data_IF_427606605593
#
_entry.id   IF_427606605593
#
_cell.length_a   1.000
_cell.length_b   1.000
_cell.length_c   1.000
_cell.angle_alpha   90.00
_cell.angle_beta   90.00
_cell.angle_gamma   90.00
#
_symmetry.space_group_name_H-M   'P 1'
#
loop_
_entity.id
_entity.type
_entity.pdbx_description
1 polymer ?
#
# COMPACT_ATOMS: atom_id res chain seq x y z
N UNK A 1 -7.42 13.07 25.54
CA UNK A 1 -8.44 11.51 24.87
C UNK A 1 -9.16 12.06 23.87
N UNK A 2 -9.53 11.59 22.77
CA UNK A 2 -10.20 12.10 21.66
C UNK A 2 -11.34 11.12 21.65
N UNK A 3 -12.60 11.87 21.57
CA UNK A 3 -13.74 10.62 21.08
C UNK A 3 -13.68 10.13 19.79
N UNK A 4 -14.43 9.39 19.43
CA UNK A 4 -15.05 8.59 18.07
C UNK A 4 -16.37 8.99 18.51
N UNK A 5 -16.75 9.93 17.41
CA UNK A 5 -18.28 10.25 17.39
C UNK A 5 -19.12 8.68 16.67
N UNK A 6 -20.81 8.33 16.83
CA UNK A 6 -21.40 7.49 16.64
C UNK A 6 -21.27 8.08 15.02
N UNK A 7 -21.44 9.05 14.34
CA UNK A 7 -21.13 9.23 12.99
C UNK A 7 -19.73 8.46 12.37
N UNK A 8 -18.31 8.62 13.05
CA UNK A 8 -18.00 8.28 12.43
C UNK A 8 -17.32 7.02 12.66
N UNK A 9 -18.49 6.16 13.57
CA UNK A 9 -18.36 5.13 13.79
C UNK A 9 -19.75 4.23 12.52
N UNK A 10 -20.76 4.73 12.54
CA UNK A 10 -21.78 4.37 11.72
C UNK A 10 -20.62 4.57 9.93
N UNK A 11 -20.06 5.37 9.57
CA UNK A 11 -19.43 5.53 8.69
C UNK A 11 -17.90 4.49 8.17
N UNK A 12 -17.53 3.77 9.28
CA UNK A 12 -16.97 2.98 9.08
C UNK A 12 -17.57 1.87 8.97
N UNK A 13 -18.40 1.05 9.89
CA UNK A 13 -19.74 0.28 9.85
C UNK A 13 -20.05 0.22 8.20
N UNK A 14 -20.61 0.87 8.00
CA UNK A 14 -21.66 0.90 6.54
C UNK A 14 -19.86 0.49 5.47
N UNK A 15 -18.94 0.85 5.87
CA UNK A 15 -17.40 0.30 4.87
C UNK A 15 -17.34 -1.41 5.44
N UNK A 16 -17.50 -1.10 6.13
CA UNK A 16 -16.37 -2.51 6.70
C UNK A 16 -17.26 -3.85 7.45
N UNK A 17 -18.74 -3.16 7.99
CA UNK A 17 -19.45 -3.99 8.45
C UNK A 17 -19.10 -3.91 10.35
N UNK A 18 -19.04 -4.76 11.37
CA UNK A 18 -19.18 -5.05 12.45
C UNK A 18 -19.89 -4.15 13.46
N UNK A 19 -19.53 -4.32 15.07
CA UNK A 19 -20.49 -3.91 15.68
C UNK A 19 -19.34 -2.59 15.94
N UNK A 20 -20.48 -1.95 17.13
CA UNK A 20 -19.73 -0.13 17.70
C UNK A 20 -18.52 -0.33 18.27
N UNK A 21 -18.33 -1.47 19.09
CA UNK A 21 -16.72 -1.06 19.90
C UNK A 21 -16.04 -1.56 19.12
N UNK A 22 -15.66 -2.55 17.99
CA UNK A 22 -15.00 -2.93 17.32
C UNK A 22 -14.34 -1.63 16.12
N UNK A 23 -15.60 -1.18 15.56
CA UNK A 23 -15.34 -0.40 14.88
C UNK A 23 -14.87 1.05 15.53
N UNK A 24 -15.04 1.48 16.28
CA UNK A 24 -14.39 2.27 17.80
C UNK A 24 -12.85 2.34 17.70
N UNK A 25 -12.70 1.05 18.34
CA UNK A 25 -11.14 0.52 18.29
C UNK A 25 -10.60 0.31 16.95
N UNK A 26 -10.72 0.35 15.66
CA UNK A 26 -10.60 0.33 14.50
C UNK A 26 -10.08 1.93 14.08
N UNK A 27 -10.63 2.82 14.82
CA UNK A 27 -10.48 4.11 14.38
C UNK A 27 -9.79 4.72 15.46
N UNK A 28 -9.44 4.05 16.35
CA UNK A 28 -8.61 4.55 16.89
C UNK A 28 -7.35 4.15 16.55
N UNK A 29 -7.10 3.09 16.58
CA UNK A 29 -6.07 2.60 16.01
C UNK A 29 -5.13 3.27 15.17
N UNK A 30 -6.22 3.58 13.55
CA UNK A 30 -5.82 4.51 12.87
C UNK A 30 -5.34 5.93 12.93
N UNK A 31 -6.34 5.89 14.40
CA UNK A 31 -5.97 7.80 14.92
C UNK A 31 -4.61 7.90 15.49
N UNK A 32 -4.33 6.97 16.30
CA UNK A 32 -3.09 6.58 17.22
C UNK A 32 -1.51 7.06 15.61
N UNK A 33 -1.63 6.01 14.82
CA UNK A 33 -0.80 5.89 13.54
C UNK A 33 -1.07 7.26 13.08
N UNK A 34 -1.93 7.91 12.76
CA UNK A 34 -2.59 9.03 11.88
C UNK A 34 -1.63 10.29 12.98
N UNK A 35 -1.24 10.72 14.09
CA UNK A 35 -1.22 11.23 15.24
C UNK A 35 0.38 11.50 14.89
N UNK A 36 1.27 10.23 14.49
CA UNK A 36 2.55 10.12 14.67
C UNK A 36 3.15 10.28 13.49
N UNK A 37 2.28 9.48 12.02
CA UNK A 37 3.01 9.55 10.80
C UNK A 37 2.36 10.02 9.98
N UNK A 38 1.05 10.18 10.28
CA UNK A 38 -0.15 10.44 8.92
C UNK A 38 0.15 12.01 8.37
N UNK A 39 -0.47 12.53 7.30
CA UNK A 39 -0.75 13.86 6.74
C UNK A 39 -1.37 14.62 7.64
N UNK A 40 -0.97 15.90 8.10
CA UNK A 40 -2.17 16.76 9.07
C UNK A 40 -2.71 18.14 8.09
N UNK A 41 -3.65 17.95 7.82
CA UNK A 41 -4.25 19.83 7.23
C UNK A 41 -5.01 20.12 7.97
N UNK A 42 -5.50 21.43 8.25
CA UNK A 42 -6.15 22.22 8.86
C UNK A 42 -6.68 23.01 7.37
N UNK A 43 -8.08 22.88 7.91
CA UNK A 43 -9.18 23.77 6.84
C UNK A 43 -9.62 25.01 6.97
N UNK A 44 -10.17 25.61 6.80
CA UNK A 44 -10.35 26.93 6.55
C UNK A 44 -11.68 27.05 8.19
N UNK A 45 -12.37 26.55 7.89
CA UNK A 45 -13.38 25.70 8.93
C UNK A 45 -12.88 25.58 10.79
N UNK A 46 -11.69 25.29 10.51
CA UNK A 46 -10.90 25.03 11.66
C UNK A 46 -10.70 23.62 11.33
N UNK A 47 -11.39 22.84 11.40
CA UNK A 47 -11.16 21.32 11.65
C UNK A 47 -10.03 20.74 11.19
N UNK A 48 -9.48 19.70 11.22
CA UNK A 48 -8.34 18.86 11.16
C UNK A 48 -8.57 17.56 10.18
N UNK A 49 -7.82 17.12 8.72
CA UNK A 49 -7.70 16.35 8.43
C UNK A 49 -6.58 15.66 8.60
N UNK A 50 -7.04 14.29 9.10
CA UNK A 50 -5.07 13.40 9.43
C UNK A 50 -5.46 12.01 8.20
N UNK A 51 -4.73 12.10 7.64
CA UNK A 51 -4.28 11.04 6.20
C UNK A 51 -3.73 10.61 6.64
N UNK A 52 -3.62 8.96 6.41
CA UNK A 52 -2.15 7.78 6.23
C UNK A 52 -2.20 7.87 4.20
N UNK A 53 -1.03 7.29 4.54
CA UNK A 53 -0.19 7.09 2.92
C UNK A 53 -1.40 6.11 2.10
N UNK A 54 -1.69 5.33 2.96
CA UNK A 54 -2.88 4.31 2.19
C UNK A 54 -4.43 4.94 2.12
N UNK A 55 -4.52 6.26 2.07
CA UNK A 55 -5.71 7.16 1.85
C UNK A 55 -6.53 6.97 3.07
N UNK A 56 -6.27 6.08 3.84
CA UNK A 56 -7.68 6.03 5.58
C UNK A 56 -7.70 7.56 5.82
N UNK A 57 -8.45 8.16 6.35
CA UNK A 57 -8.56 9.73 6.66
C UNK A 57 -9.49 9.62 7.81
N UNK A 58 -9.66 10.48 8.69
CA UNK A 58 -10.17 10.89 9.72
C UNK A 58 -10.48 12.29 9.49
N UNK A 59 -11.11 12.82 9.80
CA UNK A 59 -11.24 14.55 10.18
C UNK A 59 -12.00 14.75 11.96
N UNK A 60 -11.46 15.74 12.18
CA UNK A 60 -11.02 16.03 13.86
C UNK A 60 -12.43 17.19 13.89
N UNK A 61 -12.89 17.76 15.04
CA UNK A 61 -13.41 18.88 14.87
C UNK A 61 -12.21 20.14 15.40
N UNK A 62 -12.59 21.39 15.13
CA UNK A 62 -11.83 22.25 15.10
C UNK A 62 -10.73 22.36 16.52
N UNK A 63 -11.48 21.99 17.79
CA UNK A 63 -10.51 21.64 19.06
C UNK A 63 -9.92 20.66 18.87
N UNK A 64 -9.93 19.05 18.01
CA UNK A 64 -9.28 18.28 17.68
C UNK A 64 -9.59 17.21 19.10
N UNK A 65 -10.77 17.86 19.92
CA UNK A 65 -11.12 16.75 20.47
C UNK A 65 -11.90 15.55 20.18
N UNK A 66 -12.76 15.51 18.54
CA UNK A 66 -13.61 14.64 18.69
C UNK A 66 -13.47 14.24 17.75
N UNK A 67 -13.58 12.77 17.12
CA UNK A 67 -13.14 12.31 15.29
C UNK A 67 -14.81 12.31 14.86
N UNK A 68 -14.89 13.46 13.78
CA UNK A 68 -16.68 13.81 13.44
C UNK A 68 -16.66 12.90 12.06
N UNK A 69 -16.14 12.63 10.99
CA UNK A 69 -15.73 11.31 10.27
C UNK A 69 -14.63 10.49 10.20
N UNK A 70 -14.51 9.73 9.11
CA UNK A 70 -13.98 8.41 9.11
C UNK A 70 -14.47 8.40 7.53
N UNK A 71 -13.09 8.55 6.36
CA UNK A 71 -13.40 8.09 5.18
C UNK A 71 -11.89 7.02 4.82
N UNK A 72 -12.05 6.39 3.95
CA UNK A 72 -11.35 5.40 2.99
C UNK A 72 -11.78 5.21 1.39
N UNK A 73 -10.81 4.92 0.58
CA UNK A 73 -11.48 4.33 -0.54
C UNK A 73 -11.43 3.09 -0.88
N UNK A 74 -10.77 2.52 0.95
CA UNK A 74 -11.17 0.25 0.77
C UNK A 74 -11.99 0.06 1.36
N UNK A 75 -13.55 -0.40 0.34
CA UNK A 75 -14.42 -0.92 0.41
C UNK A 75 -14.76 -2.07 1.24
N UNK A 76 -13.28 -3.14 1.40
CA UNK A 76 -13.50 -4.02 1.85
C UNK A 76 -12.23 -4.61 3.32
N UNK A 77 -11.17 -3.73 2.97
CA UNK A 77 -10.44 -3.68 4.22
C UNK A 77 -10.01 -2.68 5.17
N UNK A 78 -10.08 -3.10 6.27
CA UNK A 78 -9.70 -2.03 7.27
C UNK A 78 -8.16 -1.19 7.12
N UNK A 79 -7.66 -0.96 8.20
CA UNK A 79 -6.68 0.07 8.40
C UNK A 79 -6.00 -0.85 8.56
N UNK A 80 -5.69 -1.40 9.78
CA UNK A 80 -5.27 -2.92 10.46
C UNK A 80 -4.98 -4.08 9.27
N UNK A 81 -5.74 -4.19 8.36
CA UNK A 81 -5.79 -5.30 7.45
C UNK A 81 -4.91 -5.00 5.99
N UNK A 82 -4.84 -3.33 5.72
CA UNK A 82 -4.00 -3.12 4.58
C UNK A 82 -2.70 -2.84 5.36
N UNK A 83 -2.39 -2.37 6.63
CA UNK A 83 -0.78 -2.66 7.50
C UNK A 83 -0.21 -4.11 7.48
N UNK A 84 -1.26 -4.82 7.30
CA UNK A 84 -0.94 -6.09 7.51
C UNK A 84 -0.83 -6.84 6.14
N UNK A 85 -0.82 -6.01 5.23
CA UNK A 85 -0.41 -6.88 3.57
C UNK A 85 -1.85 -7.61 3.36
N UNK A 86 -3.09 -7.46 3.68
CA UNK A 86 -3.99 -8.63 3.42
C UNK A 86 -4.58 -8.13 1.83
N UNK A 87 -4.80 -8.89 1.03
CA UNK A 87 -5.26 -8.75 -0.50
C UNK A 87 -6.55 -7.96 -0.41
N UNK A 88 -6.66 -7.22 -1.09
CA UNK A 88 -8.33 -7.30 -1.69
C UNK A 88 -8.75 -8.33 -2.41
N UNK A 89 -9.89 -8.30 -2.07
CA UNK A 89 -11.00 -8.99 -2.81
C UNK A 89 -11.45 -8.86 -3.72
N UNK A 90 -12.43 -7.36 -3.78
CA UNK A 90 -12.17 -6.67 -4.76
C UNK A 90 -10.71 -6.75 -5.91
N UNK A 91 -10.33 -7.93 -6.30
CA UNK A 91 -9.20 -7.08 -7.27
C UNK A 91 -9.94 -5.76 -8.19
N UNK A 92 -9.09 -4.48 -7.65
CA UNK A 92 -9.04 -3.71 -8.60
C UNK A 92 -8.81 -4.32 -10.05
N UNK A 93 -9.63 -3.98 -10.62
CA UNK A 93 -9.68 -4.79 -12.18
C UNK A 93 -8.58 -4.16 -13.15
N UNK A 94 -7.38 -4.66 -12.85
CA UNK A 94 -5.88 -4.11 -13.42
C UNK A 94 -6.23 -2.95 -14.15
N UNK A 95 -5.87 -1.96 -14.72
CA UNK A 95 -6.57 -1.30 -15.71
C UNK A 95 -5.81 -2.41 -17.15
N UNK A 96 -7.11 -2.39 -17.82
CA UNK A 96 -6.71 -3.02 -18.81
C UNK A 96 -5.22 -2.64 -19.91
N UNK A 97 -4.54 -1.56 -20.17
CA UNK A 97 -3.41 -1.36 -20.44
C UNK A 97 -2.27 -1.73 -19.92
N UNK A 98 -2.42 -2.17 -18.04
CA UNK A 98 -1.71 -2.24 -17.35
C UNK A 98 -1.56 -4.14 -17.49
N UNK A 99 -2.88 -4.93 -18.08
CA UNK A 99 -2.81 -6.51 -18.10
C UNK A 99 -2.41 -6.37 -19.44
N UNK A 100 -2.00 -6.02 -20.94
CA UNK A 100 -1.88 -5.46 -21.94
C UNK A 100 0.06 -5.51 -21.97
N UNK A 101 0.84 -4.41 -21.19
CA UNK A 101 1.71 -4.81 -21.27
C UNK A 101 2.46 -6.22 -20.30
N UNK A 102 1.54 -6.62 -19.60
CA UNK A 102 2.54 -7.95 -19.21
C UNK A 102 1.72 -9.29 -19.26
N UNK A 103 1.10 -9.26 -20.48
CA UNK A 103 0.17 -10.58 -21.04
C UNK A 103 1.50 -11.69 -21.68
N UNK A 104 2.46 -11.14 -22.25
CA UNK A 104 3.76 -11.89 -22.52
C UNK A 104 4.77 -12.50 -21.30
N UNK A 105 4.22 -11.68 -20.37
CA UNK A 105 5.88 -12.02 -19.27
C UNK A 105 4.93 -13.22 -18.53
N UNK A 106 6.64 -14.20 -18.24
CA UNK A 106 6.56 -15.22 -17.47
C UNK A 106 6.22 -14.93 -15.84
N UNK A 107 6.45 -13.22 -15.32
CA UNK A 107 6.63 -12.70 -13.87
C UNK A 107 4.97 -12.16 -14.27
N UNK A 108 3.74 -11.66 -13.59
CA UNK A 108 3.53 -11.05 -13.17
C UNK A 108 3.65 -10.05 -12.12
N UNK A 109 3.05 -8.59 -11.96
CA UNK A 109 3.68 -7.84 -11.36
C UNK A 109 2.43 -6.81 -10.88
N UNK A 110 1.90 -6.94 -9.47
CA UNK A 110 0.88 -5.81 -9.14
C UNK A 110 1.04 -5.05 -9.56
N UNK A 111 0.36 -3.86 -9.84
CA UNK A 111 0.10 -2.13 -9.97
C UNK A 111 0.70 -1.84 -8.93
N UNK A 112 0.49 -2.31 -7.49
CA UNK A 112 1.24 -1.73 -6.45
C UNK A 112 2.77 -2.21 -6.90
N UNK A 113 3.61 -3.00 -6.99
CA UNK A 113 4.69 -3.60 -7.27
C UNK A 113 5.24 -2.08 -8.30
N UNK A 114 4.55 -2.35 -9.99
CA UNK A 114 5.32 -1.45 -10.47
C UNK A 114 5.34 0.25 -10.52
N UNK A 115 4.28 0.92 -9.76
CA UNK A 115 4.70 2.08 -9.27
C UNK A 115 5.62 2.38 -7.95
N UNK A 116 5.65 1.55 -7.14
CA UNK A 116 6.48 1.36 -5.90
C UNK A 116 7.82 1.30 -6.75
N UNK A 117 8.41 0.15 -7.73
CA UNK A 117 9.38 0.20 -8.42
C UNK A 117 9.55 1.55 -9.55
N UNK A 118 8.61 2.09 -9.90
CA UNK A 118 9.12 3.47 -10.72
C UNK A 118 9.33 4.10 -10.23
N UNK A 119 8.75 4.66 -8.68
CA UNK A 119 9.16 5.60 -8.41
C UNK A 119 10.68 5.41 -7.51
N UNK A 120 10.92 4.49 -6.56
CA UNK A 120 12.18 4.05 -5.46
C UNK A 120 13.10 3.78 -5.98
N UNK A 121 13.29 2.77 -7.30
CA UNK A 121 14.25 2.44 -8.27
C UNK A 121 14.50 3.28 -9.41
N UNK A 122 13.34 4.11 -10.22
CA UNK A 122 13.67 4.37 -11.02
C UNK A 122 13.52 6.06 -11.18
N UNK A 123 12.96 6.13 -10.27
CA UNK A 123 12.90 7.84 -9.93
C UNK A 123 11.44 8.70 -10.62
N UNK A 124 10.72 7.67 -10.92
CA UNK A 124 9.80 8.24 -12.04
C UNK A 124 8.13 7.67 -11.51
N UNK A 125 7.23 8.20 -12.26
CA UNK A 125 5.70 7.61 -11.83
C UNK A 125 5.44 6.87 -12.82
N UNK A 126 4.82 5.67 -12.75
CA UNK A 126 3.92 4.75 -13.22
C UNK A 126 2.83 5.46 -13.85
N UNK A 127 3.12 5.69 -15.12
CA UNK A 127 1.20 6.16 -15.80
C UNK A 127 1.25 5.68 -17.40
N UNK A 128 0.48 5.91 -18.60
CA UNK A 128 0.32 5.31 -19.67
C UNK A 128 2.03 5.42 -20.49
N UNK A 129 2.56 6.61 -20.32
CA UNK A 129 3.26 7.37 -21.46
C UNK A 129 4.69 6.10 -20.52
N UNK A 130 5.45 6.15 -18.77
CA UNK A 130 5.91 5.23 -19.00
C UNK A 130 5.81 4.06 -18.29
N UNK A 131 4.87 3.80 -18.72
CA UNK A 131 4.41 2.03 -18.17
C UNK A 131 5.00 1.04 -18.66
N UNK A 132 4.89 1.22 -19.90
CA UNK A 132 6.02 -0.09 -21.10
C UNK A 132 7.68 -0.36 -20.34
N UNK A 133 8.27 0.89 -20.10
CA UNK A 133 9.50 1.08 -19.14
C UNK A 133 10.06 0.61 -18.18
N UNK A 134 9.09 0.83 -17.53
CA UNK A 134 8.61 0.68 -15.92
C UNK A 134 8.39 -0.99 -15.91
N UNK A 135 7.42 -1.68 -16.60
CA UNK A 135 7.25 -3.02 -16.91
C UNK A 135 8.34 -3.85 -17.30
N UNK A 136 8.91 -3.25 -18.12
CA UNK A 136 10.59 -4.30 -19.30
C UNK A 136 11.46 -4.17 -17.83
N UNK A 137 11.65 -3.06 -17.65
CA UNK A 137 12.83 -2.69 -16.26
C UNK A 137 12.35 -3.52 -14.71
N UNK A 138 11.37 -3.69 -14.21
CA UNK A 138 10.91 -4.54 -13.51
C UNK A 138 10.76 -6.09 -13.78
N UNK A 139 10.69 -6.50 -14.65
CA UNK A 139 10.63 -7.71 -15.64
C UNK A 139 12.34 -8.02 -15.50
N UNK A 140 13.23 -7.09 -15.88
CA UNK A 140 14.69 -7.63 -16.30
C UNK A 140 15.00 -8.30 -14.75
N UNK A 141 14.96 -7.44 -14.10
CA UNK A 141 15.26 -7.37 -12.39
C UNK A 141 14.53 -8.47 -11.72
N UNK A 142 13.55 -8.56 -11.92
CA UNK A 142 12.92 -9.55 -11.17
C UNK A 142 13.14 -11.13 -11.31
N UNK A 143 13.38 -10.94 -13.11
CA UNK A 143 13.97 -11.91 -13.84
C UNK A 143 15.57 -12.51 -12.82
N UNK A 144 16.47 -12.04 -12.36
CA UNK A 144 17.60 -11.88 -12.00
C UNK A 144 17.42 -12.37 -10.16
N UNK A 145 16.40 -12.85 -9.68
CA UNK A 145 16.05 -12.65 -8.47
C UNK A 145 14.80 -13.51 -8.44
N UNK A 146 14.15 -14.34 -9.36
CA UNK A 146 13.37 -15.31 -9.55
C UNK A 146 13.53 -16.31 -8.33
N UNK A 147 12.95 -17.02 -7.85
CA UNK A 147 13.04 -18.43 -7.49
C UNK A 147 12.57 -19.46 -7.72
N UNK A 148 13.25 -20.38 -7.20
CA UNK A 148 12.45 -21.77 -7.83
C UNK A 148 10.98 -21.85 -7.22
N UNK A 149 10.30 -22.19 -7.78
CA UNK A 149 8.93 -22.92 -7.81
C UNK A 149 8.65 -23.57 -6.78
N UNK A 150 7.89 -23.77 -5.42
CA UNK A 150 7.52 -24.36 -4.50
C UNK A 150 7.27 -25.61 -5.53
N UNK A 151 7.57 -26.77 -4.92
CA UNK A 151 7.34 -28.12 -4.96
C UNK A 151 5.69 -28.46 -4.94
N UNK A 152 5.18 -28.01 -3.94
CA UNK A 152 3.25 -28.36 -4.07
C UNK A 152 2.76 -27.12 -5.24
N UNK A 153 3.36 -26.43 -6.21
CA UNK A 153 3.10 -25.19 -6.81
C UNK A 153 2.56 -24.27 -6.39
N UNK A 154 2.43 -23.73 -5.02
CA UNK A 154 1.50 -22.67 -4.08
C UNK A 154 2.66 -22.41 -3.25
N UNK A 155 2.31 -21.22 -3.13
CA UNK A 155 3.11 -20.57 -1.66
C UNK A 155 3.74 -19.19 -1.59
N UNK A 156 4.49 -18.51 -0.67
CA UNK A 156 5.44 -17.52 -0.84
C UNK A 156 7.07 -17.44 -0.80
N UNK A 157 7.71 -17.10 -1.54
CA UNK A 157 9.01 -16.56 -1.08
C UNK A 157 9.38 -15.34 -1.58
N UNK A 158 10.77 -15.08 -1.04
CA UNK A 158 11.19 -13.75 -0.65
C UNK A 158 12.74 -13.53 -1.14
N UNK A 159 13.26 -13.01 -2.31
CA UNK A 159 14.51 -12.79 -2.46
C UNK A 159 14.86 -11.46 -2.59
N UNK A 160 16.30 -11.15 -2.73
CA UNK A 160 16.69 -9.49 -2.60
C UNK A 160 18.18 -10.17 -3.31
N UNK A 161 17.70 -9.00 -4.21
CA UNK A 161 18.50 -7.99 -5.32
C UNK A 161 20.05 -7.89 -5.07
N UNK A 162 21.02 -8.01 -5.53
CA UNK A 162 22.52 -7.22 -5.15
C UNK A 162 22.40 -5.87 -4.50
N UNK A 163 21.18 -4.97 -5.28
CA UNK A 163 21.39 -3.39 -4.26
C UNK A 163 20.45 -3.83 -3.21
N UNK A 164 19.82 -5.09 -2.83
CA UNK A 164 19.13 -4.94 -1.14
C UNK A 164 17.60 -4.49 -2.02
N UNK A 165 17.22 -4.72 -2.76
CA UNK A 165 15.58 -4.54 -2.97
C UNK A 165 15.03 -5.71 -2.62
N UNK A 166 14.04 -6.14 -1.73
CA UNK A 166 13.49 -7.12 -1.96
C UNK A 166 12.33 -7.76 -2.38
N UNK A 167 12.19 -8.51 -3.06
CA UNK A 167 10.92 -9.20 -3.94
C UNK A 167 10.28 -9.99 -3.32
N UNK A 168 8.52 -10.38 -3.46
CA UNK A 168 7.66 -11.00 -2.98
C UNK A 168 6.68 -11.64 -3.75
N UNK A 169 7.47 -12.97 -4.34
CA UNK A 169 6.81 -13.83 -5.13
C UNK A 169 5.74 -14.47 -4.23
N UNK A 170 4.83 -14.57 -5.27
CA UNK A 170 3.24 -15.35 -4.82
C UNK A 170 3.18 -16.30 -5.95
N UNK A 171 2.78 -17.63 -5.10
CA UNK A 171 2.85 -18.54 -6.67
C UNK A 171 1.42 -19.39 -6.28
N UNK A 172 1.05 -19.66 -7.20
CA UNK A 172 -0.74 -20.17 -7.32
C UNK A 172 -0.41 -21.45 -8.59
N UNK A 173 -1.44 -22.39 -8.15
CA UNK A 173 -1.49 -23.77 -9.36
C UNK A 173 -1.89 -22.98 -10.61
N UNK A 174 -1.25 -23.53 -11.27
CA UNK A 174 -1.28 -23.12 -12.75
C UNK A 174 -1.52 -21.91 -13.44
N UNK A 175 -0.88 -21.01 -12.20
CA UNK A 175 -0.91 -19.40 -12.64
C UNK A 175 0.50 -19.09 -12.94
N UNK A 176 0.56 -18.07 -13.49
CA UNK A 176 2.28 -17.21 -13.49
C UNK A 176 2.31 -16.94 -12.36
N UNK A 177 4.16 -16.82 -11.48
CA UNK A 177 4.04 -16.67 -10.37
C UNK A 177 3.95 -14.95 -10.46
N UNK A 178 3.90 -14.24 -9.35
CA UNK A 178 3.25 -12.90 -9.32
C UNK A 178 4.18 -12.01 -7.98
N UNK A 179 4.61 -11.22 -8.37
CA UNK A 179 5.56 -10.31 -7.47
C UNK A 179 4.03 -9.01 -6.72
N UNK A 180 4.25 -9.59 -5.58
CA UNK A 180 2.82 -9.10 -4.66
C UNK A 180 3.44 -7.52 -3.89
N UNK A 181 4.62 -7.03 -3.76
CA UNK A 181 5.61 -6.78 -3.09
C UNK A 181 6.81 -6.51 -3.56
N UNK A 182 7.24 -5.41 -2.67
CA UNK A 182 8.65 -4.76 -2.67
C UNK A 182 9.37 -3.89 -0.97
N UNK A 183 10.27 -4.29 -0.92
CA UNK A 183 10.65 -3.46 0.07
C UNK A 183 12.56 -3.77 0.19
N UNK A 184 13.14 -2.25 1.12
CA UNK A 184 14.14 -2.55 0.94
C UNK A 184 14.68 -3.07 2.31
N UNK A 185 16.06 -3.36 2.19
CA UNK A 185 16.61 -3.30 3.27
C UNK A 185 16.93 -2.82 4.34
N UNK A 186 16.87 -2.29 5.35
CA UNK A 186 17.72 -1.02 6.47
C UNK A 186 18.41 -0.14 5.82
N UNK A 187 18.52 0.39 6.11
CA UNK A 187 19.88 1.10 5.16
C UNK A 187 20.18 0.95 3.75
N UNK A 188 18.98 0.42 2.71
CA UNK A 188 19.13 0.82 1.51
C UNK A 188 18.50 1.49 1.18
N UNK A 189 18.48 1.94 -0.28
CA UNK A 189 17.27 2.29 -1.19
C UNK A 189 17.00 3.86 -0.72
N UNK A 190 15.67 4.17 -1.03
CA UNK A 190 15.66 5.75 -0.62
C UNK A 190 15.48 6.32 0.71
N UNK A 191 15.66 5.64 1.56
CA UNK A 191 15.74 5.94 3.20
C UNK A 191 17.64 6.31 3.31
N UNK A 192 17.75 5.85 2.46
CA UNK A 192 19.68 5.27 2.70
C UNK A 192 20.22 6.64 1.73
N UNK A 193 18.99 6.95 0.61
CA UNK A 193 19.51 8.29 -0.11
C UNK A 193 19.02 9.65 0.97
N UNK A 194 18.19 9.67 2.11
CA UNK A 194 17.79 10.05 2.67
C UNK A 194 18.66 10.76 3.45
N UNK A 195 19.00 10.11 4.18
CA UNK A 195 19.56 10.45 5.41
C UNK A 195 21.14 10.86 4.97
N UNK A 196 21.17 10.47 3.66
CA UNK A 196 22.46 10.87 3.34
C UNK A 196 22.58 12.68 2.90
N UNK A 197 21.32 12.87 2.39
CA UNK A 197 21.24 14.33 2.32
C UNK A 197 20.81 14.83 3.25
N UNK A 198 20.18 14.68 4.17
CA UNK A 198 19.92 15.07 5.42
C UNK A 198 21.35 15.27 6.15
N UNK A 199 22.68 14.39 6.20
CA UNK A 199 23.72 14.65 6.79
C UNK A 199 24.59 16.24 5.97
N UNK A 200 24.06 16.63 5.32
CA UNK A 200 24.99 17.62 4.78
C UNK A 200 24.28 19.06 4.71
#
# INVERSE_FOLDING_TARGET
MIQVTLSAIDQFRAKHGGDTSTAETEIRYLLENLISTGRHQRFENGTWRLQADERFAVLLSDDAARVISYTTPHGERTYAQVKAGVPSRSRCKEKGWVRELQTELPIRYTNLVLRRFAREVLGTEFTRSTGRKVVEAAHARGMQVQPDRPSNGAGRRRMTDGEGLKWHFVYSPGERPTVVHLSWKSGRGPEAAARAEAGR
#
